data_IF_635194369813
#
_entry.id   IF_635194369813
#
_cell.length_a   1.000
_cell.length_b   1.000
_cell.length_c   1.000
_cell.angle_alpha   90.00
_cell.angle_beta   90.00
_cell.angle_gamma   90.00
#
_symmetry.space_group_name_H-M   'P 1'
#
loop_
_entity.id
_entity.type
_entity.pdbx_description
1 polymer ?
#
# COMPACT_ATOMS: atom_id res chain seq x y z
N UNK A 1 -22.56 17.13 -1.06
CA UNK A 1 -21.66 17.78 -0.88
C UNK A 1 -20.45 16.77 -1.99
N UNK A 2 -19.63 17.93 -2.20
CA UNK A 2 -17.79 17.85 -3.05
C UNK A 2 -16.87 17.94 -1.69
N UNK A 3 -16.58 16.82 -0.78
CA UNK A 3 -15.82 16.73 0.20
C UNK A 3 -14.55 17.04 -0.89
N UNK A 4 -13.86 17.94 -0.91
CA UNK A 4 -12.09 17.95 -0.87
C UNK A 4 -11.60 17.26 -0.34
N UNK A 5 -10.95 15.65 -0.61
CA UNK A 5 -9.75 15.81 -0.13
C UNK A 5 -8.18 15.83 -0.79
N UNK A 6 -7.58 16.54 -0.22
CA UNK A 6 -6.83 17.31 -1.49
C UNK A 6 -5.48 16.33 -1.85
N UNK A 7 -5.61 16.13 -3.59
CA UNK A 7 -5.25 15.27 -4.21
C UNK A 7 -3.93 15.40 -4.34
N UNK A 8 -3.43 16.43 -3.63
CA UNK A 8 -1.77 16.53 -3.28
C UNK A 8 -0.54 15.29 -3.12
N UNK A 9 -0.87 14.35 -2.11
CA UNK A 9 0.15 13.76 -1.85
C UNK A 9 -0.28 11.77 -2.43
N UNK A 10 -0.90 11.89 -3.71
CA UNK A 10 -0.91 10.91 -4.43
C UNK A 10 0.52 11.21 -5.25
N UNK A 11 1.10 12.54 -5.20
CA UNK A 11 2.87 12.50 -5.63
C UNK A 11 3.78 11.44 -5.10
N UNK A 12 3.19 10.84 -4.35
CA UNK A 12 4.32 9.59 -3.75
C UNK A 12 3.56 8.42 -4.13
N UNK A 13 2.49 8.52 -5.50
CA UNK A 13 2.61 7.52 -6.40
C UNK A 13 3.54 6.19 -6.05
N UNK A 14 3.61 5.39 -5.21
CA UNK A 14 4.77 4.21 -5.16
C UNK A 14 5.24 4.06 -6.62
N UNK A 15 6.19 3.65 -6.88
CA UNK A 15 7.04 3.33 -7.85
C UNK A 15 6.53 1.76 -7.90
N UNK A 16 5.22 1.60 -7.61
CA UNK A 16 5.23 0.37 -7.48
C UNK A 16 5.14 -0.99 -8.65
N UNK A 17 6.33 -0.05 -9.67
CA UNK A 17 7.06 -1.02 -10.58
C UNK A 17 8.86 -1.24 -10.03
N UNK A 18 8.66 -0.31 -9.06
CA UNK A 18 10.56 -0.38 -8.11
C UNK A 18 10.17 -0.73 -6.61
N UNK A 19 9.07 -1.43 -6.13
CA UNK A 19 8.80 -2.54 -5.19
C UNK A 19 8.82 -3.73 -5.52
N UNK A 20 10.14 -3.84 -4.47
CA UNK A 20 10.72 -5.31 -4.47
C UNK A 20 10.02 -6.17 -3.65
N UNK A 21 9.23 -5.33 -2.72
CA UNK A 21 8.49 -6.50 -1.67
C UNK A 21 7.87 -6.11 -1.13
N UNK A 22 6.94 -6.59 -0.30
CA UNK A 22 5.83 -5.90 0.27
C UNK A 22 5.39 -6.91 1.69
N UNK A 23 4.79 -6.78 2.74
CA UNK A 23 3.79 -6.84 3.61
C UNK A 23 2.81 -6.71 3.61
N UNK A 24 1.68 -7.19 4.64
CA UNK A 24 0.41 -7.08 5.37
C UNK A 24 0.42 -7.32 6.56
N UNK A 25 0.45 -6.35 7.55
CA UNK A 25 0.57 -6.31 9.30
C UNK A 25 -0.43 -5.75 9.68
N UNK A 26 -0.78 -6.87 10.71
CA UNK A 26 -2.02 -5.90 11.54
C UNK A 26 -1.58 -5.26 12.59
N UNK A 27 -2.27 -3.67 12.44
CA UNK A 27 -1.86 -2.89 13.41
C UNK A 27 -3.15 -2.67 13.90
N UNK A 28 -3.35 -2.35 15.35
CA UNK A 28 -4.79 -2.17 16.38
C UNK A 28 -6.18 -2.60 15.47
N UNK A 29 -5.91 -3.79 14.90
CA UNK A 29 -7.56 -4.19 14.36
C UNK A 29 -7.46 -4.12 12.74
N UNK A 30 -6.67 -3.38 12.44
CA UNK A 30 -6.75 -2.90 10.96
C UNK A 30 -5.28 -3.42 10.23
N UNK A 31 -5.02 -3.58 9.04
CA UNK A 31 -4.09 -4.34 8.48
C UNK A 31 -3.37 -3.26 7.47
N UNK A 32 -2.28 -3.04 7.22
CA UNK A 32 -1.56 -2.06 6.61
C UNK A 32 -0.52 -2.80 5.69
N UNK A 33 -0.09 -1.97 4.91
CA UNK A 33 1.04 -2.72 3.64
C UNK A 33 1.80 -1.74 3.73
N UNK A 34 3.11 -2.30 3.98
CA UNK A 34 4.09 -1.57 3.80
C UNK A 34 5.21 -2.24 2.74
N UNK A 35 5.80 -1.07 2.16
CA UNK A 35 6.29 -1.61 0.59
C UNK A 35 7.72 -1.30 0.45
N UNK A 36 8.68 -2.22 0.16
CA UNK A 36 10.09 -1.72 0.08
C UNK A 36 10.24 -1.68 -1.54
N UNK A 37 11.46 -0.85 -1.16
CA UNK A 37 12.26 -0.68 -2.83
C UNK A 37 13.64 -0.54 -2.59
N UNK A 38 14.07 -1.27 -1.21
CA UNK A 38 15.04 -1.71 -1.34
C UNK A 38 15.78 -2.16 0.04
N UNK A 39 16.58 -2.53 0.75
CA UNK A 39 16.97 -2.89 2.24
C UNK A 39 16.52 -1.86 3.32
N UNK A 40 16.58 -0.89 2.76
CA UNK A 40 16.55 0.53 3.86
C UNK A 40 15.53 1.34 3.65
N UNK A 41 14.68 1.38 2.42
CA UNK A 41 13.80 2.40 2.31
C UNK A 41 12.34 1.71 2.26
N UNK A 42 11.14 1.80 3.21
CA UNK A 42 10.10 1.58 3.30
C UNK A 42 9.16 2.12 3.00
N UNK A 43 7.40 2.72 2.84
CA UNK A 43 6.97 3.42 2.88
C UNK A 43 5.33 2.67 3.28
N UNK A 44 4.69 3.21 3.83
CA UNK A 44 2.99 2.79 3.86
C UNK A 44 2.51 2.80 3.13
N UNK A 45 1.70 1.82 2.22
CA UNK A 45 0.77 2.16 0.94
C UNK A 45 -0.81 2.71 1.67
N UNK A 46 -1.63 2.24 2.33
CA UNK A 46 -2.74 2.17 3.17
C UNK A 46 -2.83 1.45 4.71
N UNK A 47 -4.00 1.66 4.98
CA UNK A 47 -4.59 1.03 6.13
C UNK A 47 -6.06 0.68 6.04
N UNK A 48 -6.06 -0.95 6.06
CA UNK A 48 -7.55 -1.65 5.08
C UNK A 48 -8.19 -2.23 6.60
N UNK A 49 -9.44 -2.06 6.44
CA UNK A 49 -10.04 -2.85 8.00
C UNK A 49 -10.15 -4.45 7.53
N UNK A 50 -9.78 -4.62 6.07
CA UNK A 50 -9.97 -6.00 6.22
C UNK A 50 -8.45 -6.58 5.46
N UNK A 51 -8.02 -8.04 5.62
CA UNK A 51 -6.76 -8.45 4.82
C UNK A 51 -7.47 -8.74 3.46
N UNK A 52 -8.36 -9.03 3.32
CA UNK A 52 -8.99 -9.26 1.73
C UNK A 52 -8.64 -7.86 1.06
N UNK A 53 -8.98 -7.01 1.53
CA UNK A 53 -9.36 -5.24 1.13
C UNK A 53 -7.60 -5.29 0.83
N UNK A 54 -6.56 -5.15 1.22
CA UNK A 54 -5.25 -5.22 1.52
C UNK A 54 -4.93 -5.88 0.58
N UNK A 55 -5.33 -7.64 -0.02
CA UNK A 55 -5.03 -7.71 -1.39
C UNK A 55 -5.95 -7.44 -2.49
N UNK A 56 -6.79 -6.98 -2.48
CA UNK A 56 -7.15 -6.67 -3.55
C UNK A 56 -6.69 -5.17 -3.95
N UNK A 57 -6.42 -4.81 -3.07
CA UNK A 57 -5.73 -3.17 -3.25
C UNK A 57 -4.20 -3.90 -4.53
N UNK A 58 -3.11 -4.52 -3.49
CA UNK A 58 -2.25 -5.02 -4.23
C UNK A 58 -2.45 -5.74 -5.55
N UNK A 59 -3.15 -6.33 -5.66
CA UNK A 59 -3.95 -6.97 -7.20
C UNK A 59 -4.36 -5.90 -7.92
N UNK A 60 -4.80 -5.00 -7.69
CA UNK A 60 -5.45 -3.73 -8.46
C UNK A 60 -4.20 -2.65 -8.89
N UNK A 61 -3.10 -2.69 -8.10
CA UNK A 61 -1.95 -2.19 -8.45
C UNK A 61 -1.02 -3.26 -8.98
N UNK A 62 -0.92 -4.12 -9.23
CA UNK A 62 -0.32 -4.97 -10.06
C UNK A 62 1.07 -5.58 -9.45
N UNK A 63 0.64 -5.40 -8.14
CA UNK A 63 1.74 -6.10 -6.97
C UNK A 63 1.88 -7.44 -6.96
N UNK A 64 2.54 -8.17 -7.84
CA UNK A 64 2.73 -9.63 -7.87
C UNK A 64 3.52 -10.13 -7.60
N UNK A 65 4.77 -9.78 -6.68
CA UNK A 65 5.74 -9.94 -6.54
C UNK A 65 5.75 -10.60 -5.44
N UNK A 66 5.10 -11.46 -4.28
CA UNK A 66 5.01 -11.54 -3.59
C UNK A 66 4.29 -12.50 -2.77
N UNK A 67 3.85 -13.72 -3.30
CA UNK A 67 2.89 -14.73 -3.38
C UNK A 67 3.29 -16.19 -3.33
#
# INVERSE_FOLDING_TARGET
MKGFIDSVDFKQRVRINAVRNFSIEMDKGKFKIIAWFGDSSSIHLGVFPSHGEARDFLEAEGLKNGF
#
